data_IF_098121028563
#
_entry.id   IF_098121028563
#
_cell.length_a   1.000
_cell.length_b   1.000
_cell.length_c   1.000
_cell.angle_alpha   90.00
_cell.angle_beta   90.00
_cell.angle_gamma   90.00
#
_symmetry.space_group_name_H-M   'P 1'
#
loop_
_entity.id
_entity.type
_entity.pdbx_description
1 polymer ?
#
# COMPACT_ATOMS: atom_id res chain seq x y z
N UNK A 1 10.15 -7.49 20.78
CA UNK A 1 10.84 -7.85 19.34
C UNK A 1 10.39 -8.83 18.56
N UNK A 2 9.79 -9.73 18.22
CA UNK A 2 8.98 -10.78 17.63
C UNK A 2 7.90 -9.91 16.96
N UNK A 3 7.13 -9.51 17.35
CA UNK A 3 6.03 -8.91 16.86
C UNK A 3 6.79 -7.68 15.99
N UNK A 4 7.64 -6.81 16.40
CA UNK A 4 8.06 -5.71 15.52
C UNK A 4 8.84 -6.17 14.46
N UNK A 5 9.42 -7.27 14.18
CA UNK A 5 10.35 -7.74 13.21
C UNK A 5 8.94 -8.59 12.16
N UNK A 6 7.73 -8.64 12.67
CA UNK A 6 6.81 -9.24 11.85
C UNK A 6 6.27 -8.36 10.94
N UNK A 7 5.57 -7.15 12.24
CA UNK A 7 4.95 -5.89 11.26
C UNK A 7 5.89 -5.17 10.39
N UNK A 8 7.29 -5.46 10.15
CA UNK A 8 8.04 -4.96 9.76
C UNK A 8 8.31 -5.32 8.40
N UNK A 9 8.22 -6.60 8.00
CA UNK A 9 8.15 -7.73 7.07
C UNK A 9 6.87 -7.21 6.72
N UNK A 10 5.88 -7.64 7.23
CA UNK A 10 4.54 -6.94 6.00
C UNK A 10 4.14 -5.83 5.86
N UNK A 11 4.60 -4.54 6.58
CA UNK A 11 4.37 -3.51 6.24
C UNK A 11 5.64 -3.57 4.61
N UNK A 12 6.87 -3.60 4.65
CA UNK A 12 7.60 -3.85 3.36
C UNK A 12 7.01 -4.54 2.35
N UNK A 13 6.47 -5.46 2.71
CA UNK A 13 5.72 -6.52 1.69
C UNK A 13 4.51 -5.67 1.17
N UNK A 14 3.74 -4.85 1.70
CA UNK A 14 2.86 -4.16 1.44
C UNK A 14 3.51 -2.98 0.60
N UNK A 15 4.16 -2.10 0.80
CA UNK A 15 5.17 -1.53 0.38
C UNK A 15 5.62 -1.91 -0.99
N UNK A 16 6.24 -2.75 -1.27
CA UNK A 16 6.67 -2.98 -2.64
C UNK A 16 5.32 -3.46 -3.35
N UNK A 17 4.32 -4.64 -2.88
CA UNK A 17 3.36 -4.81 -3.64
C UNK A 17 2.86 -3.28 -4.17
N UNK A 18 2.49 -2.72 -3.28
CA UNK A 18 1.63 -0.59 -3.95
C UNK A 18 2.39 -0.28 -4.91
N UNK A 19 3.67 -0.03 -4.59
CA UNK A 19 5.27 0.26 -5.39
C UNK A 19 5.33 -0.42 -6.97
N UNK A 20 4.93 -2.00 -6.96
CA UNK A 20 5.02 -2.54 -8.31
C UNK A 20 3.74 -2.31 -8.96
N UNK A 21 3.01 -2.37 -8.01
CA UNK A 21 1.53 -2.29 -8.76
C UNK A 21 1.31 -0.83 -9.58
N UNK A 22 1.43 0.30 -8.56
CA UNK A 22 1.49 1.82 -9.38
C UNK A 22 2.47 1.56 -10.33
N UNK A 23 3.40 0.91 -9.96
CA UNK A 23 4.53 0.74 -11.44
C UNK A 23 3.72 0.54 -12.91
N UNK A 24 3.15 -0.71 -12.23
CA UNK A 24 3.36 -1.52 -13.68
C UNK A 24 1.11 -0.58 -13.95
N UNK A 25 0.77 0.13 -13.96
CA UNK A 25 -0.49 0.81 -13.78
C UNK A 25 0.55 1.95 -14.32
N UNK A 26 1.37 2.81 -14.16
CA UNK A 26 1.67 4.25 -15.26
C UNK A 26 2.71 3.55 -15.99
N UNK A 27 3.04 2.50 -16.32
CA UNK A 27 3.67 1.70 -17.28
C UNK A 27 2.43 1.67 -18.38
N UNK A 28 1.45 0.68 -18.16
CA UNK A 28 0.06 1.18 -19.00
C UNK A 28 -0.45 1.98 -19.78
N UNK A 29 -0.31 2.93 -19.26
CA UNK A 29 -0.60 4.29 -19.52
C UNK A 29 0.05 4.96 -20.16
N UNK A 30 1.79 5.09 -20.09
CA UNK A 30 2.86 5.80 -21.03
C UNK A 30 3.49 4.96 -22.07
N UNK A 31 3.22 3.54 -22.06
CA UNK A 31 4.11 2.74 -23.14
C UNK A 31 3.58 3.10 -24.03
N UNK A 32 2.36 2.52 -24.26
CA UNK A 32 1.50 2.56 -25.38
C UNK A 32 1.82 3.83 -26.43
N UNK A 33 2.34 5.07 -25.88
CA UNK A 33 2.64 6.26 -26.11
C UNK A 33 4.87 6.53 -26.17
N UNK A 34 5.11 5.68 -26.46
CA UNK A 34 6.01 5.63 -26.05
C UNK A 34 6.85 6.34 -27.78
N UNK A 35 6.18 5.62 -28.84
CA UNK A 35 6.68 6.33 -30.10
C UNK A 35 7.86 5.75 -29.94
N UNK A 36 8.94 7.10 -30.78
CA UNK A 36 10.84 7.28 -31.08
C UNK A 36 11.39 7.67 -30.34
N UNK A 37 10.60 7.28 -28.62
CA UNK A 37 11.29 7.99 -27.21
C UNK A 37 12.01 7.00 -27.18
N UNK A 38 13.19 7.19 -26.83
CA UNK A 38 14.32 6.32 -25.96
C UNK A 38 13.83 5.62 -24.83
N UNK A 39 14.23 4.43 -25.03
CA UNK A 39 13.42 3.78 -23.56
C UNK A 39 14.02 4.56 -22.23
N UNK A 40 15.54 4.94 -21.87
CA UNK A 40 15.84 5.60 -21.01
C UNK A 40 14.58 6.48 -20.69
N UNK A 41 14.69 7.86 -21.79
CA UNK A 41 13.93 8.69 -21.38
C UNK A 41 12.50 8.67 -20.99
N UNK A 42 11.68 7.61 -21.48
CA UNK A 42 10.44 6.62 -21.17
C UNK A 42 11.11 6.26 -20.00
N UNK A 43 11.47 6.14 -19.42
CA UNK A 43 12.00 5.38 -17.74
C UNK A 43 11.81 6.55 -16.71
N UNK A 44 12.80 7.69 -17.17
CA UNK A 44 12.75 8.50 -16.54
C UNK A 44 11.21 9.15 -16.32
N UNK A 45 10.70 9.42 -17.45
CA UNK A 45 9.41 10.56 -17.14
C UNK A 45 8.23 9.04 -16.82
N UNK A 46 8.21 7.94 -16.57
CA UNK A 46 7.41 7.28 -15.49
C UNK A 46 7.73 6.86 -14.54
N UNK A 47 9.21 6.92 -13.90
CA UNK A 47 9.80 7.20 -12.70
C UNK A 47 9.07 8.07 -11.84
N UNK A 48 8.77 9.51 -12.29
CA UNK A 48 8.14 10.19 -11.48
C UNK A 48 7.31 10.36 -10.92
N UNK A 49 5.69 9.90 -11.93
CA UNK A 49 4.77 9.79 -10.97
C UNK A 49 4.23 8.53 -10.43
N UNK A 50 5.23 7.52 -10.39
CA UNK A 50 5.43 5.67 -10.02
C UNK A 50 5.71 6.33 -8.98
N UNK A 51 7.13 6.94 -8.45
CA UNK A 51 7.66 7.33 -7.30
C UNK A 51 6.59 7.67 -6.43
N UNK A 52 6.26 9.31 -6.62
CA UNK A 52 4.96 10.00 -6.43
C UNK A 52 3.81 9.29 -5.42
N UNK A 53 3.37 8.19 -6.64
CA UNK A 53 1.88 7.54 -6.62
C UNK A 53 2.36 6.68 -5.42
N UNK A 54 3.51 5.92 -5.60
CA UNK A 54 4.17 4.92 -4.67
C UNK A 54 4.18 5.18 -3.63
N UNK A 55 4.62 6.25 -3.30
CA UNK A 55 5.05 7.21 -1.64
C UNK A 55 3.81 7.22 -1.19
N UNK A 56 2.72 7.81 -1.38
CA UNK A 56 1.46 8.27 -0.66
C UNK A 56 0.80 6.65 -0.80
N UNK A 57 1.42 5.65 -1.29
CA UNK A 57 0.59 4.42 -1.08
C UNK A 57 1.15 4.01 0.10
N UNK A 58 2.85 3.99 0.58
CA UNK A 58 3.53 3.62 1.48
C UNK A 58 2.63 4.23 2.38
N UNK A 59 2.34 5.91 2.71
CA UNK A 59 1.92 6.60 3.68
C UNK A 59 0.93 5.50 4.01
N UNK A 60 -0.22 5.61 3.02
CA UNK A 60 -1.34 5.31 3.45
C UNK A 60 -1.61 4.28 4.10
N UNK A 61 -0.39 2.91 3.37
CA UNK A 61 -0.31 1.79 4.35
C UNK A 61 0.20 1.70 6.24
N UNK A 62 1.41 3.00 6.11
CA UNK A 62 2.06 3.43 7.32
C UNK A 62 1.26 3.76 8.22
N UNK A 63 0.29 4.39 7.93
CA UNK A 63 -0.86 5.18 9.04
C UNK A 63 -1.52 4.17 9.53
N UNK A 64 -2.09 2.60 9.30
CA UNK A 64 -2.58 2.41 9.58
C UNK A 64 -1.64 1.04 10.93
N UNK A 65 -1.05 0.60 10.08
CA UNK A 65 0.46 -0.18 10.60
C UNK A 65 1.15 0.28 11.69
N UNK A 66 1.13 1.57 11.79
CA UNK A 66 1.87 2.54 12.96
C UNK A 66 1.11 3.07 13.91
N UNK A 67 -0.66 2.74 13.81
CA UNK A 67 -1.51 3.23 14.65
C UNK A 67 -1.44 5.04 14.58
N UNK A 68 -1.29 5.40 13.64
CA UNK A 68 -1.06 6.77 13.55
C UNK A 68 -2.42 7.42 13.90
N UNK A 69 -2.21 8.70 14.53
CA UNK A 69 -3.81 8.99 14.70
C UNK A 69 -4.32 9.93 13.40
N UNK A 70 -5.49 9.95 13.47
CA UNK A 70 -6.29 10.97 12.10
C UNK A 70 -5.85 12.13 12.16
N UNK A 71 -4.86 12.78 11.48
CA UNK A 71 -4.45 14.25 11.20
C UNK A 71 -4.41 14.41 9.98
N UNK A 72 -5.48 15.48 9.79
CA UNK A 72 -6.29 16.61 8.56
C UNK A 72 -4.68 16.46 7.95
N UNK A 73 -3.55 17.04 8.66
CA UNK A 73 -2.47 17.69 8.01
C UNK A 73 -1.77 16.17 7.06
N UNK A 74 -1.91 15.03 7.66
CA UNK A 74 -1.09 14.05 7.17
C UNK A 74 -1.90 13.31 5.86
N UNK A 75 -3.12 13.28 6.11
CA UNK A 75 -4.13 13.12 4.63
C UNK A 75 -3.95 13.99 3.51
N UNK A 76 -4.13 15.42 3.91
CA UNK A 76 -3.78 16.36 2.96
C UNK A 76 -2.61 16.25 2.25
N UNK A 77 -1.33 15.99 2.73
CA UNK A 77 0.01 15.44 2.35
C UNK A 77 -0.14 14.42 1.79
N UNK A 78 -0.68 13.23 1.69
CA UNK A 78 -0.93 11.75 0.87
C UNK A 78 -1.76 12.27 -0.01
N UNK A 79 -2.91 12.88 -0.25
CA UNK A 79 -4.00 13.35 -1.12
C UNK A 79 -3.36 14.22 -2.31
N UNK A 80 -2.54 15.20 -1.74
CA UNK A 80 -1.95 16.22 -2.89
C UNK A 80 -0.57 15.32 -3.25
N UNK A 81 0.11 14.82 -2.61
CA UNK A 81 1.46 13.48 -3.14
C UNK A 81 1.00 13.13 -4.16
N UNK A 82 -0.34 12.00 -4.13
CA UNK A 82 -1.01 10.99 -4.88
C UNK A 82 -1.83 12.30 -6.06
N UNK A 83 -2.55 13.21 -6.32
CA UNK A 83 -2.67 14.32 -7.18
C UNK A 83 -1.65 14.55 -7.79
N UNK A 84 -0.10 15.01 -7.62
CA UNK A 84 0.82 15.74 -7.95
C UNK A 84 1.53 14.15 -8.65
N UNK A 85 1.30 12.82 -8.67
CA UNK A 85 1.78 12.03 -9.19
C UNK A 85 0.87 11.90 -10.64
N UNK A 86 -0.61 11.92 -10.12
CA UNK A 86 -1.42 11.57 -11.25
C UNK A 86 -1.15 12.66 -12.63
N UNK A 87 -0.95 14.30 -11.88
CA UNK A 87 -0.92 14.87 -12.61
C UNK A 87 0.73 15.24 -13.59
N UNK A 88 1.41 14.19 -13.13
CA UNK A 88 2.43 14.45 -13.34
C UNK A 88 2.25 12.75 -14.76
N UNK A 89 1.73 12.02 -14.28
CA UNK A 89 1.57 11.43 -15.59
C UNK A 89 0.44 11.19 -16.43
N UNK A 90 -0.02 12.22 -16.33
CA UNK A 90 -1.37 12.74 -17.26
C UNK A 90 -0.25 13.99 -18.45
N UNK A 91 0.77 14.89 -17.34
CA UNK A 91 1.22 15.81 -18.04
C UNK A 91 2.27 14.84 -19.17
N UNK A 92 2.89 13.60 -18.62
CA UNK A 92 4.30 12.85 -19.42
C UNK A 92 2.93 12.21 -20.77
N UNK A 93 1.87 11.92 -20.40
CA UNK A 93 1.00 11.28 -21.34
C UNK A 93 0.72 12.45 -22.51
N UNK A 94 0.47 13.28 -22.27
CA UNK A 94 0.50 14.87 -23.20
C UNK A 94 1.98 14.47 -23.99
N UNK A 95 3.05 15.28 -23.12
CA UNK A 95 4.31 15.53 -24.06
C UNK A 95 4.27 13.73 -24.57
N UNK A 96 4.69 13.17 -24.60
CA UNK A 96 3.99 11.48 -25.51
C UNK A 96 3.35 12.13 -26.35
N UNK A 97 2.47 12.33 -26.33
CA UNK A 97 1.27 12.70 -27.77
C UNK A 97 1.48 13.79 -28.71
N UNK A 98 2.54 14.24 -27.97
CA UNK A 98 3.06 15.45 -28.68
C UNK A 98 1.89 16.70 -28.57
N UNK A 99 1.08 16.89 -28.09
CA UNK A 99 0.62 17.69 -27.53
C UNK A 99 1.02 18.98 -26.70
N UNK A 100 0.60 19.96 -27.24
CA UNK A 100 0.87 21.31 -26.32
C UNK A 100 0.72 21.50 -25.03
N UNK A 101 1.68 22.01 -24.42
CA UNK A 101 1.51 22.07 -22.79
C UNK A 101 1.53 23.75 -22.17
N UNK A 102 1.32 24.70 -22.70
CA UNK A 102 1.53 26.09 -22.55
C UNK A 102 -0.23 26.29 -22.42
N UNK A 103 -0.54 27.15 -21.54
CA UNK A 103 -2.03 27.28 -21.12
C UNK A 103 -2.85 26.43 -20.68
N UNK A 104 -2.49 24.96 -20.36
CA UNK A 104 -3.06 24.03 -20.12
C UNK A 104 -3.77 23.78 -17.90
N UNK A 105 -4.68 23.11 -18.02
CA UNK A 105 -5.09 23.30 -16.66
C UNK A 105 -4.71 22.69 -15.98
N UNK A 106 -3.97 22.22 -16.14
CA UNK A 106 -3.18 20.98 -15.58
C UNK A 106 -1.82 21.78 -14.46
N UNK A 107 -1.36 22.88 -15.30
CA UNK A 107 -0.26 23.98 -14.28
C UNK A 107 -1.24 24.47 -13.08
N UNK A 108 -2.39 24.82 -13.13
CA UNK A 108 -2.72 25.55 -12.00
C UNK A 108 -3.64 24.15 -10.60
N UNK A 109 -3.75 22.45 -11.45
CA UNK A 109 -3.32 21.68 -10.53
C UNK A 109 -2.14 21.79 -9.81
N UNK A 110 -1.20 21.24 -10.24
CA UNK A 110 0.08 21.20 -9.90
C UNK A 110 0.20 22.06 -8.85
N UNK A 111 0.12 23.81 -9.02
CA UNK A 111 -0.14 24.71 -8.00
C UNK A 111 -0.44 24.21 -6.66
N UNK A 112 -2.40 24.15 -6.78
CA UNK A 112 -2.86 23.32 -5.81
C UNK A 112 -2.21 22.07 -5.23
N UNK A 113 -1.94 21.18 -5.62
CA UNK A 113 -1.65 19.76 -5.21
C UNK A 113 0.03 20.64 -4.26
N UNK A 114 0.67 21.01 -4.98
CA UNK A 114 2.00 21.74 -4.24
C UNK A 114 1.76 22.74 -2.63
N UNK A 115 0.66 23.64 -3.09
CA UNK A 115 -0.15 24.33 -1.75
C UNK A 115 -0.44 23.00 -1.04
N UNK A 116 -1.51 22.37 -1.36
CA UNK A 116 -1.83 20.92 -0.34
C UNK A 116 -0.65 20.87 0.05
N UNK A 117 0.73 20.34 -0.34
CA UNK A 117 2.02 19.65 0.45
C UNK A 117 2.44 20.99 1.17
N UNK A 118 2.65 22.12 0.78
CA UNK A 118 3.11 23.08 1.37
C UNK A 118 2.46 23.25 3.23
N UNK A 119 0.99 23.22 3.04
CA UNK A 119 -0.35 23.90 4.06
C UNK A 119 0.24 22.40 4.96
N UNK A 120 -0.02 21.44 4.19
CA UNK A 120 -0.19 19.83 5.58
C UNK A 120 1.73 19.85 6.14
N UNK A 121 2.70 20.38 5.35
CA UNK A 121 3.76 20.66 6.25
C UNK A 121 3.77 21.73 7.35
N UNK A 122 3.50 22.51 7.10
CA UNK A 122 2.94 23.94 8.12
C UNK A 122 2.22 23.44 9.10
N UNK A 123 1.29 22.37 9.40
CA UNK A 123 0.57 21.79 10.41
C UNK A 123 0.94 20.70 10.80
N UNK A 124 2.05 19.77 10.41
CA UNK A 124 2.08 18.66 10.43
C UNK A 124 2.06 18.39 12.34
N UNK A 125 1.29 17.43 12.43
CA UNK A 125 1.05 16.86 13.85
C UNK A 125 0.77 15.10 13.72
N UNK A 126 1.49 14.64 14.29
CA UNK A 126 1.56 13.27 14.38
C UNK A 126 1.78 12.54 15.20
N UNK A 127 0.73 11.85 15.97
CA UNK A 127 0.24 11.36 17.23
C UNK A 127 -0.08 9.59 16.88
N UNK A 128 0.45 9.11 18.21
CA UNK A 128 -0.71 7.15 18.43
C UNK A 128 -1.56 7.52 18.41
N UNK A 129 -3.06 6.67 18.16
CA UNK A 129 -4.42 7.14 17.92
C UNK A 129 -4.94 6.31 19.13
N UNK A 130 -5.38 6.79 19.93
CA UNK A 130 -6.00 5.94 21.18
C UNK A 130 -7.79 5.86 20.94
N UNK A 131 -8.14 5.87 19.23
CA UNK A 131 -9.44 5.78 18.78
C UNK A 131 -9.84 4.46 18.42
N UNK A 132 -10.59 3.53 19.24
CA UNK A 132 -11.00 2.34 18.83
C UNK A 132 -11.18 2.17 17.59
N UNK A 133 -12.62 3.22 17.24
CA UNK A 133 -12.66 3.03 15.73
C UNK A 133 -11.95 3.17 14.59
N UNK A 134 -11.12 3.94 14.69
CA UNK A 134 -10.00 3.87 13.80
C UNK A 134 -9.03 2.50 13.58
N UNK A 135 -8.63 2.28 15.01
CA UNK A 135 -8.02 0.79 14.98
C UNK A 135 -8.61 -0.06 13.91
N UNK A 136 -9.79 0.00 14.32
CA UNK A 136 -11.13 -1.20 13.65
C UNK A 136 -11.11 -1.00 11.97
N UNK A 137 -11.23 0.14 11.81
CA UNK A 137 -11.37 0.50 10.28
C UNK A 137 -9.76 0.43 9.89
N UNK A 138 -8.48 0.67 10.40
CA UNK A 138 -7.58 0.59 9.85
C UNK A 138 -6.89 -0.56 9.92
N UNK A 139 -7.22 -1.94 10.78
CA UNK A 139 -7.37 -3.45 10.37
C UNK A 139 -7.89 -3.78 8.96
N UNK A 140 -8.99 -3.32 8.45
CA UNK A 140 -9.89 -3.79 8.14
C UNK A 140 -9.33 -2.88 6.35
N UNK A 141 -8.91 -2.04 6.71
CA UNK A 141 -8.14 -1.38 5.19
C UNK A 141 -6.60 -2.47 4.92
N UNK A 142 -5.94 -2.15 6.11
CA UNK A 142 -4.64 -3.57 5.71
C UNK A 142 -5.18 -4.93 5.04
N UNK A 143 -6.59 -5.12 5.64
CA UNK A 143 -6.62 -6.75 5.28
C UNK A 143 -6.71 -6.91 3.49
N UNK A 144 -7.70 -5.41 3.68
CA UNK A 144 -8.68 -5.28 1.92
C UNK A 144 -7.41 -4.70 1.06
N UNK A 145 -6.11 -4.78 1.30
CA UNK A 145 -4.89 -3.94 0.77
C UNK A 145 -4.37 -5.19 -0.53
N UNK A 146 -4.66 -6.44 -0.06
CA UNK A 146 -3.53 -7.42 -0.88
C UNK A 146 -4.45 -7.52 -2.45
N UNK A 147 -6.31 -7.17 -2.08
CA UNK A 147 -7.11 -7.55 -2.89
C UNK A 147 -7.04 -6.43 -3.82
N UNK A 148 -7.41 -5.84 -2.67
CA UNK A 148 -7.09 -4.19 -4.07
C UNK A 148 -6.08 -4.07 -5.50
N UNK A 149 -4.71 -4.36 -4.85
CA UNK A 149 -3.56 -4.62 -5.60
C UNK A 149 -3.58 -5.64 -6.74
N UNK A 150 -4.43 -6.96 -6.11
CA UNK A 150 -4.80 -7.85 -7.38
C UNK A 150 -5.99 -7.31 -8.26
N UNK A 151 -6.85 -7.11 -7.88
CA UNK A 151 -7.92 -6.12 -8.84
C UNK A 151 -7.35 -5.26 -9.56
N UNK A 152 -6.22 -3.88 -9.02
CA UNK A 152 -5.71 -3.42 -9.92
C UNK A 152 -4.52 -3.59 -10.87
N UNK A 153 -4.05 -4.70 -10.50
CA UNK A 153 -3.07 -5.26 -11.47
C UNK A 153 -3.48 -6.00 -12.68
N UNK A 154 -5.12 -6.61 -12.21
CA UNK A 154 -6.35 -7.42 -13.07
C UNK A 154 -6.93 -6.49 -13.94
N UNK A 155 -6.89 -4.85 -13.68
CA UNK A 155 -8.02 -4.12 -14.24
C UNK A 155 -6.53 -3.95 -15.24
N UNK A 156 -5.11 -3.76 -14.39
CA UNK A 156 -4.42 -2.73 -16.04
C UNK A 156 -3.88 -4.20 -16.95
N UNK A 157 -4.09 -5.59 -16.47
CA UNK A 157 -4.11 -6.15 -17.57
C UNK A 157 -5.34 -6.66 -18.72
N UNK A 158 -6.22 -6.62 -18.38
CA UNK A 158 -7.55 -6.35 -19.05
C UNK A 158 -7.57 -5.21 -20.15
N UNK A 159 -7.26 -3.51 -19.62
CA UNK A 159 -6.62 -2.82 -20.37
C UNK A 159 -5.81 -2.60 -21.14
N UNK A 160 -4.90 -3.64 -21.06
CA UNK A 160 -3.44 -3.82 -22.18
C UNK A 160 -3.97 -4.96 -22.98
N UNK A 161 -5.26 -5.43 -23.42
CA UNK A 161 -5.72 -6.23 -24.11
C UNK A 161 -5.50 -5.95 -25.42
N UNK A 162 -4.63 -7.12 -26.42
CA UNK A 162 -4.13 -6.76 -27.83
C UNK A 162 -5.38 -6.23 -28.53
N UNK A 163 -6.27 -6.05 -28.48
CA UNK A 163 -7.89 -5.73 -29.11
C UNK A 163 -7.83 -4.02 -28.98
N UNK A 164 -6.75 -3.29 -28.48
CA UNK A 164 -6.78 -1.41 -27.67
C UNK A 164 -5.53 -1.38 -28.71
N UNK A 165 -4.88 -2.70 -29.70
CA UNK A 165 -3.29 -1.69 -30.50
C UNK A 165 -2.43 -1.81 -29.51
N UNK A 166 -2.53 -2.04 -28.49
CA UNK A 166 -0.91 -2.28 -27.91
C UNK A 166 -0.13 -3.24 -28.16
N UNK A 167 0.89 -2.57 -28.40
CA UNK A 167 2.30 -3.57 -28.89
C UNK A 167 2.51 -4.72 -27.72
N UNK A 168 3.09 -5.52 -28.57
CA UNK A 168 3.24 -7.13 -27.36
C UNK A 168 3.93 -6.85 -26.22
N UNK A 169 5.71 -5.94 -26.37
CA UNK A 169 6.27 -5.86 -25.22
C UNK A 169 5.36 -4.88 -24.21
N UNK A 170 4.45 -4.40 -23.78
CA UNK A 170 3.50 -3.55 -23.00
C UNK A 170 2.66 -4.31 -22.73
N UNK A 171 2.42 -5.40 -22.97
CA UNK A 171 1.27 -6.40 -22.75
C UNK A 171 2.25 -7.55 -21.79
N UNK A 172 3.24 -7.71 -22.12
CA UNK A 172 3.98 -8.43 -21.25
C UNK A 172 4.46 -7.94 -20.52
N UNK A 173 5.50 -6.49 -20.41
CA UNK A 173 5.28 -5.76 -19.32
C UNK A 173 4.46 -5.67 -17.97
N UNK A 174 3.03 -5.19 -18.94
CA UNK A 174 1.87 -5.76 -17.55
C UNK A 174 1.54 -7.09 -17.15
N UNK A 175 1.83 -7.75 -17.57
CA UNK A 175 1.24 -9.34 -17.35
C UNK A 175 2.55 -9.77 -16.32
N UNK A 176 3.67 -9.23 -16.76
CA UNK A 176 4.98 -9.71 -15.42
C UNK A 176 4.44 -8.81 -14.33
N UNK A 177 4.41 -7.47 -14.46
CA UNK A 177 3.93 -6.66 -13.44
C UNK A 177 2.92 -7.45 -12.37
N UNK A 178 1.89 -7.76 -12.59
CA UNK A 178 0.37 -8.58 -12.69
C UNK A 178 0.69 -9.85 -11.75
N UNK A 179 1.46 -10.72 -12.58
CA UNK A 179 2.33 -11.95 -11.74
C UNK A 179 2.89 -11.45 -10.62
N UNK A 180 3.83 -10.80 -10.47
CA UNK A 180 4.70 -10.02 -9.63
C UNK A 180 3.56 -9.46 -8.40
N UNK A 181 2.74 -8.73 -8.26
CA UNK A 181 1.64 -8.36 -7.36
C UNK A 181 0.82 -9.94 -6.81
N UNK A 182 0.61 -10.58 -7.93
CA UNK A 182 0.17 -11.75 -7.01
C UNK A 182 0.83 -12.83 -6.57
N UNK A 183 1.93 -12.74 -7.10
CA UNK A 183 3.06 -13.75 -6.14
C UNK A 183 3.35 -12.61 -4.70
N UNK A 184 3.56 -11.41 -4.74
CA UNK A 184 3.86 -10.70 -3.34
C UNK A 184 2.25 -10.66 -2.56
N UNK A 185 1.11 -10.69 -3.33
CA UNK A 185 -0.06 -11.03 -2.15
C UNK A 185 0.11 -12.35 -1.62
N UNK A 186 0.24 -13.40 -2.60
CA UNK A 186 0.31 -15.06 -1.79
C UNK A 186 1.21 -14.92 -0.70
N UNK A 187 2.60 -14.30 -1.10
CA UNK A 187 3.42 -14.41 0.09
C UNK A 187 3.14 -13.59 1.51
N UNK A 188 2.72 -12.60 1.08
CA UNK A 188 1.39 -11.94 2.77
C UNK A 188 0.84 -12.84 2.98
N UNK A 189 -0.12 -13.48 1.96
CA UNK A 189 -1.40 -14.06 3.20
C UNK A 189 -0.83 -15.59 3.82
N UNK A 190 0.07 -16.28 3.16
CA UNK A 190 1.05 -17.54 3.35
C UNK A 190 1.55 -16.87 4.44
N UNK A 191 2.39 -15.47 5.09
CA UNK A 191 2.62 -15.45 6.36
C UNK A 191 1.45 -14.77 7.37
N UNK A 192 0.54 -13.81 6.60
CA UNK A 192 -0.63 -14.07 7.92
C UNK A 192 -1.02 -15.34 8.65
N UNK A 193 -1.36 -16.60 7.62
CA UNK A 193 -1.98 -17.86 7.96
C UNK A 193 -1.14 -18.44 8.73
N UNK A 194 0.03 -18.30 8.51
CA UNK A 194 1.24 -19.03 9.64
C UNK A 194 1.44 -18.20 10.96
N UNK A 195 1.20 -16.98 11.29
CA UNK A 195 1.05 -15.96 12.34
C UNK A 195 -0.25 -16.63 12.97
N UNK A 196 -1.45 -16.33 12.18
CA UNK A 196 -2.70 -17.01 13.03
C UNK A 196 -2.72 -18.45 13.36
N UNK A 197 -2.06 -19.31 12.59
CA UNK A 197 -1.78 -20.60 13.26
C UNK A 197 -0.81 -20.77 14.83
N UNK A 198 -0.03 -20.07 14.47
CA UNK A 198 1.20 -19.90 15.57
C UNK A 198 0.56 -19.50 17.14
N UNK A 199 -0.25 -18.34 16.50
CA UNK A 199 -1.38 -17.63 17.59
C UNK A 199 -2.35 -18.52 18.42
N UNK A 200 -3.53 -19.26 17.48
CA UNK A 200 -4.04 -20.28 17.88
C UNK A 200 -3.40 -21.24 19.22
N UNK A 201 -2.27 -21.66 18.18
CA UNK A 201 -1.23 -22.56 19.30
C UNK A 201 -1.07 -22.11 20.55
N UNK A 202 -0.38 -21.06 20.70
CA UNK A 202 0.05 -19.98 22.21
C UNK A 202 -1.17 -20.00 22.63
N UNK A 203 -2.47 -19.70 22.11
CA UNK A 203 -3.80 -19.18 23.19
C UNK A 203 -4.19 -20.68 23.78
N UNK A 204 -4.00 -21.91 22.63
CA UNK A 204 -4.36 -23.13 23.37
C UNK A 204 -3.93 -23.75 24.35
N UNK A 205 -2.21 -23.20 24.16
CA UNK A 205 -1.24 -23.33 25.22
C UNK A 205 -1.99 -23.20 26.48
N UNK A 206 -2.01 -21.46 26.59
CA UNK A 206 -2.14 -20.64 27.58
C UNK A 206 -4.06 -21.16 28.52
N UNK A 207 -4.91 -21.68 27.90
CA UNK A 207 -6.08 -22.16 28.21
C UNK A 207 -5.74 -22.90 28.91
N UNK A 208 -4.85 -24.30 28.20
CA UNK A 208 -4.29 -25.54 28.97
C UNK A 208 -4.01 -25.13 30.45
N UNK A 209 -2.58 -24.32 30.33
CA UNK A 209 -2.42 -24.02 31.65
C UNK A 209 -3.05 -23.30 32.60
N UNK A 210 -4.02 -22.68 31.69
CA UNK A 210 -4.70 -21.62 33.02
C UNK A 210 -5.86 -23.03 33.79
N UNK A 211 -6.47 -24.20 32.68
CA UNK A 211 -7.32 -25.32 33.00
C UNK A 211 -6.83 -26.32 34.08
N UNK A 212 -5.38 -26.38 33.87
CA UNK A 212 -4.41 -26.99 34.91
C UNK A 212 -4.19 -26.65 36.34
N UNK A 213 -4.06 -24.60 36.31
CA UNK A 213 -4.28 -23.92 37.47
C UNK A 213 -5.00 -24.13 38.22
N UNK A 214 -6.13 -23.72 37.34
CA UNK A 214 -7.85 -23.78 38.57
C UNK A 214 -7.65 -25.00 39.27
N UNK A 215 -7.50 -26.10 38.50
CA UNK A 215 -7.79 -27.93 38.53
C UNK A 215 -6.72 -28.07 39.81
N UNK A 216 -5.38 -27.63 40.11
CA UNK A 216 -4.85 -27.73 40.86
C UNK A 216 -5.12 -26.60 42.19
N UNK A 217 -5.32 -25.53 42.01
CA UNK A 217 -6.16 -24.39 43.21
C UNK A 217 -7.47 -25.45 43.50
N UNK A 218 -8.07 -25.82 43.04
CA UNK A 218 -9.64 -26.79 43.26
C UNK A 218 -9.27 -27.71 43.99
N UNK A 219 -7.84 -28.29 43.68
CA UNK A 219 -7.88 -30.05 44.95
C UNK A 219 -7.01 -29.17 45.69
N UNK A 220 -6.82 -28.47 46.01
CA UNK A 220 -5.73 -27.68 47.31
C UNK A 220 -6.74 -27.27 48.05
N UNK A 221 -7.89 -27.21 48.38
CA UNK A 221 -8.63 -26.06 49.49
C UNK A 221 -8.33 -26.45 50.95
N UNK A 222 -7.53 -27.48 51.56
CA UNK A 222 -7.55 -28.12 52.77
C UNK A 222 -5.87 -27.65 53.14
N UNK A 223 -5.25 -27.40 52.67
CA UNK A 223 -3.79 -27.23 53.00
C UNK A 223 -3.01 -26.36 53.57
N UNK A 224 -3.75 -25.11 53.27
CA UNK A 224 -3.69 -23.35 53.50
C UNK A 224 -4.15 -22.83 54.77
N UNK A 225 -4.97 -23.61 55.53
CA UNK A 225 -5.12 -22.95 56.40
C UNK A 225 -5.04 -23.64 57.93
N UNK A 226 -3.93 -24.33 58.66
CA UNK A 226 -3.26 -24.90 59.27
C UNK A 226 -2.08 -24.09 59.80
N UNK A 227 -2.22 -22.93 60.30
CA UNK A 227 -1.37 -22.34 60.91
C UNK A 227 -1.89 -21.16 62.10
#
# INVERSE_FOLDING_TARGET
RLADRVQRKTLLLDAATLAIAVTTLVLVVLLPRQGDVAPLSLAVLAAYPATQIAAACIGFVAAPTLRLQFSWSYWLFLLSLTATGIFWMLWNARVLDGMPLDGIWLNGLFSIASLGIGMAVLNWNIGVSRNALWERWSEGILRMLPLTAVILASLAVVWADPHTGVSRPVISAVQAGALIVIALAMLKQSTLLREHDELKTVTRHLEESENQKKLILDTLPDIVWLK
#
